data_IF_341349432673
#
_entry.id   IF_341349432673
#
_cell.length_a   1.000
_cell.length_b   1.000
_cell.length_c   1.000
_cell.angle_alpha   90.00
_cell.angle_beta   90.00
_cell.angle_gamma   90.00
#
_symmetry.space_group_name_H-M   'P 1'
#
loop_
_entity.id
_entity.type
_entity.pdbx_description
1 polymer ?
#
# COMPACT_ATOMS: atom_id res chain seq x y z
N UNK A 1 -15.63 -11.52 -29.02
CA UNK A 1 -15.83 -10.10 -28.86
C UNK A 1 -15.44 -9.54 -30.01
N UNK A 2 -16.26 -8.47 -30.09
CA UNK A 2 -15.46 -7.19 -31.32
C UNK A 2 -14.31 -6.47 -31.30
N UNK A 3 -13.64 -5.83 -32.24
CA UNK A 3 -12.41 -5.09 -31.87
C UNK A 3 -12.21 -4.04 -33.16
N UNK A 4 -12.65 -2.96 -33.03
CA UNK A 4 -13.10 -1.29 -33.52
C UNK A 4 -12.01 -1.32 -34.09
N UNK A 5 -10.68 -1.19 -33.11
CA UNK A 5 -9.11 -0.87 -33.13
C UNK A 5 -8.22 -1.63 -33.28
N UNK A 6 -7.88 -2.59 -34.53
CA UNK A 6 -7.13 -4.03 -34.28
C UNK A 6 -5.52 -3.46 -33.50
N UNK A 7 -4.75 -1.77 -33.92
CA UNK A 7 -3.87 -1.19 -34.22
C UNK A 7 -3.68 -1.33 -32.66
N UNK A 8 -4.56 -0.33 -31.82
CA UNK A 8 -4.92 -0.32 -30.25
C UNK A 8 -4.56 -1.23 -29.42
N UNK A 9 -5.48 -2.72 -30.04
CA UNK A 9 -6.29 -3.23 -29.26
C UNK A 9 -4.68 -4.24 -29.27
N UNK A 10 -3.81 -4.38 -30.34
CA UNK A 10 -2.38 -5.27 -30.56
C UNK A 10 -1.18 -4.60 -29.43
N UNK A 11 -1.45 -3.08 -29.50
CA UNK A 11 -0.55 -2.43 -28.33
C UNK A 11 -0.61 -2.72 -26.97
N UNK A 12 -2.21 -2.69 -26.76
CA UNK A 12 -2.87 -2.66 -24.78
C UNK A 12 -2.23 -4.79 -25.26
N UNK A 13 -2.77 -5.21 -25.89
CA UNK A 13 -2.11 -6.69 -25.46
C UNK A 13 -0.31 -7.09 -25.26
N UNK A 14 0.38 -6.22 -26.34
CA UNK A 14 1.62 -6.29 -26.26
C UNK A 14 2.56 -5.61 -24.95
N UNK A 15 2.20 -4.90 -24.21
CA UNK A 15 2.01 -4.26 -23.41
C UNK A 15 1.61 -4.29 -21.86
N UNK A 16 0.26 -4.91 -21.96
CA UNK A 16 -0.53 -5.71 -20.34
C UNK A 16 -0.11 -7.26 -21.30
N UNK A 17 -0.29 -7.91 -20.08
CA UNK A 17 -0.02 -9.49 -19.94
C UNK A 17 -1.99 -9.56 -20.31
N UNK A 18 -1.83 -10.62 -21.03
CA UNK A 18 -3.48 -11.34 -21.55
C UNK A 18 -3.67 -11.72 -20.12
N UNK A 19 -3.36 -12.52 -19.44
CA UNK A 19 -4.14 -13.16 -17.58
C UNK A 19 -4.44 -11.49 -17.07
N UNK A 20 -3.46 -10.57 -16.99
CA UNK A 20 -3.74 -9.52 -16.32
C UNK A 20 -5.27 -8.67 -17.02
N UNK A 21 -5.64 -8.49 -18.45
CA UNK A 21 -6.82 -8.27 -18.76
C UNK A 21 -8.10 -9.27 -18.63
N UNK A 22 -7.60 -10.53 -18.32
CA UNK A 22 -8.52 -11.92 -17.91
C UNK A 22 -9.40 -11.15 -16.99
N UNK A 23 -9.21 -11.03 -15.97
CA UNK A 23 -9.79 -10.09 -15.06
C UNK A 23 -11.15 -9.19 -15.13
N UNK A 24 -10.76 -8.42 -16.31
CA UNK A 24 -11.36 -7.42 -16.52
C UNK A 24 -12.61 -7.84 -17.61
N UNK A 25 -12.55 -9.00 -18.14
CA UNK A 25 -13.41 -9.32 -19.45
C UNK A 25 -14.24 -10.24 -18.49
N UNK A 26 -14.39 -10.41 -17.49
CA UNK A 26 -15.47 -11.19 -16.93
C UNK A 26 -16.69 -10.75 -16.55
N UNK A 27 -16.82 -9.94 -16.64
CA UNK A 27 -17.63 -9.36 -16.63
C UNK A 27 -18.97 -8.89 -18.18
N UNK A 28 -18.25 -9.68 -18.83
CA UNK A 28 -18.55 -9.39 -20.06
C UNK A 28 -19.31 -10.59 -20.49
N UNK A 29 -18.50 -11.72 -20.02
CA UNK A 29 -18.78 -13.00 -20.26
C UNK A 29 -20.49 -13.46 -20.08
N UNK A 30 -20.83 -14.70 -20.65
CA UNK A 30 -22.24 -14.90 -20.92
C UNK A 30 -22.15 -16.49 -19.65
N UNK A 31 -21.07 -17.28 -20.78
CA UNK A 31 -20.10 -17.93 -19.59
C UNK A 31 -19.21 -18.67 -19.01
N UNK A 32 -18.21 -18.52 -18.22
CA UNK A 32 -17.20 -18.11 -17.71
C UNK A 32 -16.65 -19.63 -17.94
N UNK A 33 -17.21 -20.76 -18.50
CA UNK A 33 -16.37 -21.73 -18.49
C UNK A 33 -16.19 -22.22 -19.94
N UNK A 34 -16.49 -21.72 -20.85
CA UNK A 34 -16.57 -21.34 -22.17
C UNK A 34 -15.56 -20.63 -22.48
N UNK A 35 -15.78 -19.13 -22.24
CA UNK A 35 -15.63 -17.94 -22.11
C UNK A 35 -16.32 -17.24 -23.22
N UNK A 36 -16.91 -17.51 -23.51
CA UNK A 36 -18.30 -16.82 -24.45
C UNK A 36 -18.80 -15.53 -24.09
N UNK A 37 -18.22 -14.82 -25.11
CA UNK A 37 -18.46 -13.11 -24.75
C UNK A 37 -20.26 -13.11 -24.64
N UNK A 38 -20.82 -12.26 -24.09
CA UNK A 38 -22.07 -11.82 -24.90
C UNK A 38 -22.26 -10.90 -26.30
N UNK A 39 -23.07 -10.82 -26.73
CA UNK A 39 -23.12 -10.14 -28.00
C UNK A 39 -23.29 -8.96 -27.90
N UNK A 40 -22.56 -8.34 -28.65
CA UNK A 40 -22.21 -6.70 -28.91
C UNK A 40 -20.92 -5.77 -27.81
N UNK A 41 -20.15 -7.09 -27.10
CA UNK A 41 -19.04 -7.10 -26.32
C UNK A 41 -18.10 -6.33 -27.08
N UNK A 42 -17.54 -5.28 -27.36
CA UNK A 42 -16.50 -4.69 -27.61
C UNK A 42 -15.08 -4.76 -26.57
N UNK A 43 -13.87 -4.68 -27.20
CA UNK A 43 -12.77 -4.63 -27.08
C UNK A 43 -12.05 -3.23 -25.66
N UNK A 44 -12.90 -2.91 -26.55
CA UNK A 44 -12.74 -1.00 -25.78
C UNK A 44 -13.54 -1.16 -24.33
N UNK A 45 -14.48 -1.43 -24.15
CA UNK A 45 -15.58 -1.88 -22.94
C UNK A 45 -14.36 -2.61 -21.77
N UNK A 46 -14.21 -3.49 -21.86
CA UNK A 46 -12.71 -4.21 -21.48
C UNK A 46 -11.58 -3.27 -20.86
N UNK A 47 -11.12 -2.35 -21.94
CA UNK A 47 -9.94 -1.81 -21.92
C UNK A 47 -10.72 -0.71 -20.94
N UNK A 48 -11.44 0.05 -21.41
CA UNK A 48 -11.51 1.09 -20.43
C UNK A 48 -11.90 0.63 -18.90
N UNK A 49 -12.65 -0.05 -18.73
CA UNK A 49 -12.71 -1.09 -17.50
C UNK A 49 -11.54 -1.27 -16.46
N UNK A 50 -10.01 -1.59 -17.44
CA UNK A 50 -9.12 -1.46 -17.13
C UNK A 50 -8.30 -0.19 -16.54
N UNK A 51 -8.63 1.00 -17.52
CA UNK A 51 -8.07 1.78 -17.21
C UNK A 51 -8.46 2.90 -16.03
N UNK A 52 -10.20 2.28 -16.45
CA UNK A 52 -10.56 3.56 -14.95
C UNK A 52 -10.14 2.80 -13.44
N UNK A 53 -10.75 1.49 -13.42
CA UNK A 53 -9.98 0.87 -12.21
C UNK A 53 -8.29 1.09 -11.92
N UNK A 54 -7.36 1.13 -13.52
CA UNK A 54 -5.98 1.65 -13.03
C UNK A 54 -5.90 3.13 -12.02
N UNK A 55 -6.81 3.76 -12.94
CA UNK A 55 -6.72 5.52 -12.69
C UNK A 55 -7.42 5.29 -10.78
N UNK A 56 -8.86 5.01 -10.83
CA UNK A 56 -9.09 4.44 -9.27
C UNK A 56 -8.34 4.12 -8.28
N UNK A 57 -7.00 3.15 -8.59
CA UNK A 57 -6.44 2.61 -7.66
C UNK A 57 -5.30 3.81 -7.21
N UNK A 58 -4.87 4.84 -8.55
CA UNK A 58 -4.26 5.58 -7.75
C UNK A 58 -4.42 6.79 -7.28
N UNK A 59 -5.65 6.82 -7.38
CA UNK A 59 -6.66 7.88 -6.81
C UNK A 59 -6.51 7.40 -5.49
N UNK A 60 -6.86 5.92 -4.87
CA UNK A 60 -6.81 5.57 -3.71
C UNK A 60 -5.79 5.49 -2.71
N UNK A 61 -4.56 5.13 -3.61
CA UNK A 61 -3.22 4.95 -3.18
C UNK A 61 -3.07 6.09 -2.75
N UNK A 62 -3.18 7.76 -3.17
CA UNK A 62 -3.01 8.56 -2.89
C UNK A 62 -3.54 9.28 -1.67
N UNK A 63 -4.54 9.11 -1.44
CA UNK A 63 -5.86 9.03 -0.42
C UNK A 63 -5.52 8.30 0.91
N UNK A 64 -5.03 6.95 0.61
CA UNK A 64 -4.66 6.31 1.96
C UNK A 64 -2.76 6.76 2.20
N UNK A 65 -2.32 7.00 1.49
CA UNK A 65 -1.03 7.86 1.79
C UNK A 65 -1.07 9.37 2.83
N UNK A 66 -1.57 9.80 2.47
CA UNK A 66 -2.14 10.88 3.07
C UNK A 66 -2.87 10.48 4.55
N UNK A 67 -3.92 9.53 5.03
CA UNK A 67 -4.35 9.26 6.15
C UNK A 67 -3.55 8.85 7.01
N UNK A 68 -2.56 7.28 6.26
CA UNK A 68 -1.29 6.70 6.96
C UNK A 68 -0.65 7.67 7.60
N UNK A 69 0.04 8.57 6.57
CA UNK A 69 1.02 9.96 7.24
C UNK A 69 0.03 11.11 8.49
N UNK A 70 -0.71 11.43 8.15
CA UNK A 70 -1.46 11.85 9.15
C UNK A 70 -1.89 11.17 10.66
N UNK A 71 -2.18 9.61 10.30
CA UNK A 71 -2.80 8.94 11.64
C UNK A 71 -0.79 8.79 12.34
N UNK A 72 0.00 8.98 11.95
CA UNK A 72 1.17 8.35 12.17
C UNK A 72 1.72 9.67 12.78
N UNK A 73 1.64 10.47 12.09
CA UNK A 73 2.38 12.19 12.78
C UNK A 73 1.24 12.20 13.66
N UNK A 74 0.04 12.24 13.90
CA UNK A 74 -1.08 12.68 15.20
C UNK A 74 -0.36 11.44 16.05
N UNK A 75 -0.77 10.04 15.87
CA UNK A 75 0.28 9.39 17.40
C UNK A 75 1.48 9.54 17.67
N UNK A 76 2.23 10.09 16.83
CA UNK A 76 3.34 10.22 17.26
C UNK A 76 3.38 11.64 18.16
N UNK A 77 3.04 12.38 17.76
CA UNK A 77 2.77 13.87 18.27
C UNK A 77 2.02 13.72 20.01
N UNK A 78 0.97 12.70 19.98
CA UNK A 78 0.22 12.43 21.10
C UNK A 78 1.26 11.98 21.91
N UNK A 79 1.40 10.85 21.84
CA UNK A 79 2.62 10.30 22.54
C UNK A 79 3.55 11.31 23.16
N UNK A 80 3.91 11.69 22.30
CA UNK A 80 5.40 12.39 22.67
C UNK A 80 5.14 13.61 23.34
N UNK A 81 3.72 14.72 23.29
CA UNK A 81 2.99 14.98 24.13
C UNK A 81 2.62 14.68 26.12
N UNK A 82 1.93 13.64 25.63
CA UNK A 82 1.09 13.12 26.74
C UNK A 82 2.17 12.37 27.87
N UNK A 83 3.11 11.80 27.13
CA UNK A 83 4.26 11.28 27.77
C UNK A 83 5.67 11.81 27.77
N UNK A 84 6.53 10.78 27.02
CA UNK A 84 7.54 11.52 26.44
C UNK A 84 8.46 11.41 24.72
N UNK A 85 9.16 12.08 24.42
CA UNK A 85 9.75 11.17 23.02
C UNK A 85 9.43 9.61 23.11
N UNK A 86 9.81 9.14 24.08
CA UNK A 86 10.33 7.08 23.62
C UNK A 86 9.22 6.71 24.51
N UNK A 87 7.89 7.63 24.55
CA UNK A 87 6.43 6.86 25.27
C UNK A 87 5.99 5.37 24.72
N UNK A 88 6.42 5.53 23.32
CA UNK A 88 6.27 4.20 22.27
C UNK A 88 7.07 3.06 22.93
N UNK A 89 8.05 3.07 24.11
CA UNK A 89 8.64 1.70 24.62
C UNK A 89 8.07 1.59 26.07
N UNK A 90 7.28 2.59 26.22
CA UNK A 90 6.35 2.30 27.55
C UNK A 90 5.43 0.81 27.67
N UNK A 91 5.64 0.13 27.85
CA UNK A 91 4.82 -0.91 28.11
C UNK A 91 3.40 -0.99 29.10
N UNK A 92 3.21 0.15 30.08
CA UNK A 92 2.13 0.64 30.71
C UNK A 92 1.17 1.33 29.57
N UNK A 93 1.64 2.08 28.62
CA UNK A 93 0.84 2.51 27.77
C UNK A 93 0.12 1.50 26.74
N UNK A 94 0.53 0.21 26.73
CA UNK A 94 0.17 -0.92 25.90
C UNK A 94 -1.14 -1.39 25.97
N UNK A 95 -2.43 -1.34 25.44
CA UNK A 95 -4.12 -1.94 25.68
C UNK A 95 -3.42 -3.54 25.16
N UNK A 96 -2.41 -4.01 24.64
CA UNK A 96 -2.25 -5.24 24.40
C UNK A 96 -0.73 -5.51 24.47
N UNK A 97 -0.30 -6.01 26.01
CA UNK A 97 1.45 -6.04 25.49
C UNK A 97 1.83 -7.46 24.88
N UNK A 98 1.38 -8.14 24.15
CA UNK A 98 1.74 -9.40 23.53
C UNK A 98 2.10 -8.71 21.60
N UNK A 99 0.77 -8.13 21.52
CA UNK A 99 0.98 -7.09 20.25
C UNK A 99 2.15 -5.97 20.57
N UNK A 100 2.18 -5.42 21.68
CA UNK A 100 3.13 -4.38 21.85
C UNK A 100 4.77 -5.25 21.86
N UNK A 101 4.55 -6.10 22.10
CA UNK A 101 6.71 -6.91 22.44
C UNK A 101 6.15 -6.94 20.69
N UNK A 102 5.63 -7.84 20.08
CA UNK A 102 5.76 -8.02 18.68
C UNK A 102 6.03 -6.78 17.68
N UNK A 103 5.83 -5.83 18.04
CA UNK A 103 6.20 -4.64 17.31
C UNK A 103 6.99 -3.54 17.81
N UNK A 104 7.57 -3.89 19.03
CA UNK A 104 8.72 -3.76 19.31
C UNK A 104 9.94 -4.12 19.02
N UNK A 105 9.46 -5.82 18.73
CA UNK A 105 10.82 -6.54 18.38
C UNK A 105 10.87 -6.38 16.95
N UNK A 106 9.51 -5.86 15.87
CA UNK A 106 9.91 -5.86 14.70
C UNK A 106 10.71 -4.55 14.57
N UNK A 107 10.56 -3.69 15.14
CA UNK A 107 11.06 -1.92 15.11
C UNK A 107 12.35 -2.11 15.80
N UNK A 108 12.75 -2.68 16.49
CA UNK A 108 14.32 -3.17 16.88
C UNK A 108 14.85 -3.85 15.35
N UNK A 109 13.74 -4.47 15.12
CA UNK A 109 15.01 -5.67 13.97
C UNK A 109 15.00 -4.32 12.51
N UNK A 110 13.79 -3.32 12.59
CA UNK A 110 14.33 -2.65 11.45
C UNK A 110 15.26 -1.66 11.71
N UNK A 111 15.30 -1.20 13.13
CA UNK A 111 16.11 0.00 13.27
C UNK A 111 17.62 -0.32 13.44
N UNK A 112 17.74 -2.03 13.62
CA UNK A 112 19.54 -2.87 13.66
C UNK A 112 19.46 -2.30 12.00
N UNK A 113 19.08 -3.12 11.11
CA UNK A 113 18.60 -3.23 9.78
C UNK A 113 19.28 -2.38 9.05
N UNK A 114 18.85 -0.93 9.19
CA UNK A 114 18.33 0.25 8.86
C UNK A 114 20.11 1.02 8.41
N UNK A 115 20.39 1.23 7.36
CA UNK A 115 21.84 1.65 6.97
C UNK A 115 21.98 3.10 6.92
N UNK A 116 20.28 4.21 6.88
CA UNK A 116 20.25 5.48 7.17
C UNK A 116 21.09 6.29 7.73
N UNK A 117 21.87 7.23 7.20
CA UNK A 117 22.47 7.78 7.81
C UNK A 117 21.84 8.75 9.10
N UNK A 118 20.53 9.11 9.24
CA UNK A 118 19.54 9.68 10.06
C UNK A 118 19.53 8.73 11.17
N UNK A 119 19.35 7.41 11.06
CA UNK A 119 19.18 6.82 11.95
C UNK A 119 20.78 6.18 12.86
N UNK A 120 21.29 6.04 12.26
CA UNK A 120 22.71 6.14 12.70
C UNK A 120 23.18 7.31 13.56
N UNK A 121 23.38 8.06 13.30
CA UNK A 121 23.14 9.95 13.92
C UNK A 121 22.06 9.41 15.38
N UNK A 122 20.92 9.54 15.41
CA UNK A 122 20.11 9.25 16.38
C UNK A 122 20.65 8.63 17.78
N UNK A 123 20.53 7.28 17.10
CA UNK A 123 21.33 6.33 17.99
C UNK A 123 22.90 6.19 18.83
N UNK A 124 23.85 7.15 17.84
CA UNK A 124 24.74 7.48 18.31
C UNK A 124 24.80 8.62 19.39
N UNK A 125 23.73 9.95 18.77
CA UNK A 125 23.84 11.02 19.83
C UNK A 125 22.78 10.89 20.82
N UNK A 126 22.07 10.07 21.08
CA UNK A 126 21.12 10.21 21.87
C UNK A 126 21.28 8.73 22.44
N UNK A 127 22.11 8.33 23.62
CA UNK A 127 21.95 7.25 24.44
C UNK A 127 21.08 6.43 24.30
N UNK A 128 19.78 6.55 24.05
CA UNK A 128 18.35 6.07 23.72
C UNK A 128 18.79 4.33 22.73
N UNK A 129 17.64 3.58 23.63
CA UNK A 129 18.05 2.40 23.36
C UNK A 129 17.26 2.01 21.68
N UNK A 130 16.30 2.86 21.46
CA UNK A 130 15.67 3.45 19.65
C UNK A 130 15.52 4.44 19.99
N UNK A 131 15.31 4.81 18.98
CA UNK A 131 14.94 6.60 18.13
C UNK A 131 13.30 6.89 18.95
N UNK A 132 13.45 8.36 18.89
CA UNK A 132 12.47 8.92 19.51
C UNK A 132 10.97 8.40 18.15
N UNK A 133 9.64 8.20 18.45
CA UNK A 133 8.41 8.37 18.33
C UNK A 133 8.57 8.71 16.96
N UNK A 134 8.81 9.97 16.65
CA UNK A 134 8.20 10.84 15.52
C UNK A 134 9.85 10.42 14.38
N UNK A 135 10.75 9.55 14.69
CA UNK A 135 11.75 9.17 13.64
C UNK A 135 11.17 7.64 13.11
N UNK A 136 10.40 6.64 13.68
CA UNK A 136 10.14 5.59 13.68
C UNK A 136 8.86 5.58 13.02
N UNK A 137 8.43 6.34 12.54
CA UNK A 137 6.59 6.46 12.78
C UNK A 137 6.40 6.77 10.99
#
# INVERSE_FOLDING_TARGET
MEISDLTQAEFYLQHLNYYRLGAYWLPFESDHTTHIFRSGTKFEEVLNLYLFDRELRLLMLDAIERVEVSIRSQWAYQIAHLHNPHGHLDATLAVNNSRWQKNLAKLTMEVNRSDENFIKHLITTYSEALPAVWAVC
#
